data_IF_566931183761
#
_entry.id   IF_566931183761
#
_cell.length_a   1.000
_cell.length_b   1.000
_cell.length_c   1.000
_cell.angle_alpha   90.00
_cell.angle_beta   90.00
_cell.angle_gamma   90.00
#
_symmetry.space_group_name_H-M   'P 1'
#
loop_
_entity.id
_entity.type
_entity.pdbx_description
1 polymer ?
2 non-polymer ?
3 water ?
#
# COMPACT_ATOMS: atom_id res chain seq x y z
N UNK A 1 17.77 -5.48 0.68
CA UNK A 1 17.79 -4.88 2.02
C UNK A 1 17.47 -5.92 3.12
N UNK A 2 18.29 -5.97 4.19
CA UNK A 2 18.09 -6.98 5.23
C UNK A 2 16.86 -6.78 6.13
N UNK A 3 16.43 -7.89 6.70
CA UNK A 3 15.24 -7.96 7.52
C UNK A 3 15.58 -8.06 8.99
N UNK A 4 14.83 -7.31 9.82
CA UNK A 4 14.97 -7.27 11.27
C UNK A 4 13.68 -7.85 11.91
N UNK A 5 13.82 -8.60 13.00
CA UNK A 5 12.69 -9.20 13.69
C UNK A 5 12.70 -8.83 15.17
N UNK A 6 11.51 -8.68 15.74
CA UNK A 6 11.28 -8.34 17.13
C UNK A 6 10.26 -9.28 17.70
N UNK A 7 10.46 -9.78 18.94
CA UNK A 7 9.46 -10.60 19.59
C UNK A 7 8.60 -9.66 20.45
N UNK A 8 7.29 -9.82 20.37
CA UNK A 8 6.39 -8.93 21.07
C UNK A 8 5.01 -9.56 21.32
N UNK A 9 4.25 -8.92 22.20
CA UNK A 9 2.86 -9.25 22.42
C UNK A 9 2.03 -8.03 21.96
N UNK A 10 0.78 -8.28 21.61
CA UNK A 10 -0.11 -7.21 21.18
C UNK A 10 -1.32 -7.20 22.09
N UNK A 11 -1.77 -6.04 22.44
CA UNK A 11 -2.98 -5.86 23.23
C UNK A 11 -3.81 -4.85 22.45
N UNK A 12 -5.12 -5.03 22.35
CA UNK A 12 -5.93 -4.02 21.68
C UNK A 12 -6.04 -2.76 22.58
N UNK A 13 -6.58 -1.66 22.06
CA UNK A 13 -6.68 -0.42 22.84
C UNK A 13 -7.57 -0.49 24.05
N UNK A 14 -8.35 -1.56 24.19
CA UNK A 14 -9.16 -1.76 25.40
C UNK A 14 -8.50 -2.76 26.38
N UNK A 15 -7.21 -3.11 26.15
CA UNK A 15 -6.36 -3.99 26.95
C UNK A 15 -6.65 -5.48 26.78
N UNK A 16 -7.39 -5.89 25.73
CA UNK A 16 -7.64 -7.30 25.54
C UNK A 16 -6.38 -7.93 24.95
N UNK A 17 -5.94 -9.05 25.51
CA UNK A 17 -4.77 -9.77 25.02
C UNK A 17 -5.17 -10.67 23.85
N UNK A 18 -4.19 -11.05 23.01
CA UNK A 18 -4.47 -11.98 21.91
C UNK A 18 -3.94 -13.36 22.27
N UNK A 19 -4.78 -14.39 22.04
CA UNK A 19 -4.47 -15.79 22.35
C UNK A 19 -4.82 -16.68 21.15
N UNK A 20 -4.26 -17.91 21.07
CA UNK A 20 -4.68 -18.85 20.02
C UNK A 20 -6.01 -19.47 20.43
N UNK A 21 -6.80 -19.92 19.46
CA UNK A 21 -8.05 -20.63 19.69
C UNK A 21 -8.04 -21.72 18.64
N UNK A 22 -7.32 -22.79 18.93
CA UNK A 22 -7.10 -23.85 17.95
C UNK A 22 -6.06 -23.41 16.94
N UNK A 23 -5.88 -24.24 15.88
CA UNK A 23 -4.84 -23.96 14.91
C UNK A 23 -5.09 -22.80 13.94
N UNK A 24 -6.35 -22.42 13.71
CA UNK A 24 -6.65 -21.45 12.68
C UNK A 24 -7.15 -20.11 13.09
N UNK A 25 -7.16 -19.79 14.39
CA UNK A 25 -7.79 -18.56 14.84
C UNK A 25 -7.15 -17.95 16.07
N UNK A 26 -7.21 -16.60 16.18
CA UNK A 26 -6.80 -15.84 17.35
C UNK A 26 -8.09 -15.26 17.93
N UNK A 27 -8.18 -15.16 19.26
CA UNK A 27 -9.31 -14.52 19.94
C UNK A 27 -8.74 -13.42 20.82
N UNK A 28 -9.56 -12.46 21.22
CA UNK A 28 -9.09 -11.37 22.07
C UNK A 28 -9.92 -11.33 23.35
N UNK A 29 -9.28 -11.32 24.51
CA UNK A 29 -9.99 -11.27 25.80
C UNK A 29 -9.13 -10.63 26.89
N UNK A 30 -9.76 -10.14 27.97
CA UNK A 30 -9.03 -9.60 29.11
C UNK A 30 -8.55 -10.80 29.94
N UNK A 31 -7.24 -11.06 29.96
CA UNK A 31 -6.72 -12.21 30.68
C UNK A 31 -6.50 -11.97 32.15
N UNK A 32 -6.70 -13.01 32.98
CA UNK A 32 -6.36 -12.92 34.40
C UNK A 32 -4.82 -12.95 34.51
N UNK A 33 -4.28 -12.40 35.58
CA UNK A 33 -2.84 -12.34 35.78
C UNK A 33 -2.10 -13.66 35.74
N UNK A 34 -2.69 -14.73 36.31
CA UNK A 34 -2.05 -16.04 36.29
C UNK A 34 -2.12 -16.70 34.89
N UNK A 35 -3.08 -16.27 34.04
CA UNK A 35 -3.22 -16.79 32.67
C UNK A 35 -2.45 -15.92 31.64
N UNK A 36 -1.71 -14.88 32.08
CA UNK A 36 -0.99 -14.00 31.17
C UNK A 36 -0.03 -14.71 30.24
N UNK A 37 0.42 -15.92 30.59
CA UNK A 37 1.31 -16.71 29.75
C UNK A 37 0.62 -17.25 28.48
N UNK A 38 -0.71 -17.20 28.42
CA UNK A 38 -1.43 -17.66 27.24
C UNK A 38 -1.31 -16.73 26.05
N UNK A 39 -0.95 -15.44 26.27
CA UNK A 39 -0.89 -14.50 25.17
C UNK A 39 0.17 -14.88 24.14
N UNK A 40 -0.19 -14.77 22.85
CA UNK A 40 0.66 -15.16 21.72
C UNK A 40 1.88 -14.25 21.64
N UNK A 41 3.05 -14.85 21.44
CA UNK A 41 4.26 -14.09 21.19
C UNK A 41 4.41 -14.04 19.67
N UNK A 42 4.46 -12.82 19.12
CA UNK A 42 4.65 -12.63 17.70
C UNK A 42 6.09 -12.34 17.39
N UNK A 43 6.52 -12.68 16.19
CA UNK A 43 7.82 -12.27 15.71
C UNK A 43 7.43 -11.27 14.60
N UNK A 44 7.60 -9.99 14.89
CA UNK A 44 7.29 -8.96 13.92
C UNK A 44 8.52 -8.69 13.09
N UNK A 45 8.41 -8.91 11.78
CA UNK A 45 9.53 -8.71 10.88
C UNK A 45 9.30 -7.54 9.93
N UNK A 46 10.36 -6.81 9.67
CA UNK A 46 10.33 -5.61 8.82
C UNK A 46 11.72 -5.37 8.19
N UNK A 47 11.81 -4.43 7.25
CA UNK A 47 13.07 -4.12 6.59
C UNK A 47 13.82 -3.06 7.38
N UNK A 48 15.12 -3.33 7.67
CA UNK A 48 16.04 -2.45 8.42
C UNK A 48 16.20 -1.06 7.77
N UNK A 49 16.17 0.01 8.57
CA UNK A 49 16.37 1.35 8.07
C UNK A 49 15.12 2.18 7.84
N UNK A 50 13.94 1.57 8.06
CA UNK A 50 12.67 2.28 7.89
C UNK A 50 12.09 2.86 9.18
N UNK A 51 12.81 2.79 10.30
CA UNK A 51 12.34 3.27 11.61
C UNK A 51 11.73 4.70 11.60
N UNK A 52 12.17 5.60 10.69
CA UNK A 52 11.64 6.96 10.65
C UNK A 52 10.48 7.18 9.66
N UNK A 53 10.05 6.14 8.95
CA UNK A 53 8.95 6.25 7.99
C UNK A 53 7.58 6.19 8.70
N UNK A 54 6.55 6.80 8.10
CA UNK A 54 5.21 6.80 8.68
C UNK A 54 4.49 5.46 8.53
N UNK A 55 4.67 4.81 7.39
CA UNK A 55 4.11 3.48 7.16
C UNK A 55 5.26 2.54 7.10
N UNK A 56 5.22 1.49 7.89
CA UNK A 56 6.28 0.49 7.89
C UNK A 56 5.67 -0.87 7.62
N UNK A 57 5.95 -1.47 6.45
CA UNK A 57 5.45 -2.83 6.20
C UNK A 57 6.05 -3.83 7.19
N UNK A 58 5.18 -4.63 7.79
CA UNK A 58 5.55 -5.65 8.75
C UNK A 58 4.87 -6.97 8.38
N UNK A 59 5.48 -8.07 8.81
CA UNK A 59 4.94 -9.42 8.76
C UNK A 59 4.84 -9.88 10.22
N UNK A 60 3.75 -10.58 10.54
CA UNK A 60 3.54 -11.06 11.89
C UNK A 60 3.53 -12.57 11.95
N UNK A 61 4.64 -13.12 12.41
CA UNK A 61 4.77 -14.56 12.57
C UNK A 61 4.42 -15.01 13.98
N UNK A 62 4.06 -16.27 14.16
CA UNK A 62 3.80 -16.82 15.48
C UNK A 62 4.16 -18.31 15.49
N UNK A 63 4.23 -18.93 16.67
CA UNK A 63 4.55 -20.34 16.81
C UNK A 63 5.98 -20.61 16.33
N UNK A 64 6.93 -19.72 16.68
CA UNK A 64 8.36 -19.85 16.30
C UNK A 64 8.48 -19.87 14.76
N UNK A 65 7.73 -18.96 14.09
CA UNK A 65 7.66 -18.76 12.63
C UNK A 65 7.02 -19.89 11.85
N UNK A 66 6.23 -20.74 12.51
CA UNK A 66 5.53 -21.83 11.81
C UNK A 66 4.26 -21.34 11.11
N UNK A 67 3.71 -20.20 11.58
CA UNK A 67 2.50 -19.59 11.04
C UNK A 67 2.74 -18.10 10.86
N UNK A 68 2.08 -17.51 9.88
CA UNK A 68 2.08 -16.08 9.67
C UNK A 68 0.65 -15.61 9.49
N UNK A 69 0.33 -14.39 9.98
CA UNK A 69 -0.97 -13.77 9.73
C UNK A 69 -1.01 -13.44 8.23
N UNK A 70 -2.10 -13.84 7.58
CA UNK A 70 -2.26 -13.75 6.14
C UNK A 70 -3.60 -13.16 5.79
N UNK A 71 -3.66 -12.33 4.73
CA UNK A 71 -4.91 -11.74 4.27
C UNK A 71 -5.27 -12.41 2.95
N UNK A 72 -6.43 -13.09 2.88
CA UNK A 72 -6.89 -13.76 1.67
C UNK A 72 -8.38 -13.51 1.48
N UNK A 73 -8.85 -13.61 0.23
CA UNK A 73 -10.28 -13.50 -0.05
C UNK A 73 -10.98 -14.80 0.33
N UNK A 74 -12.07 -14.69 1.09
CA UNK A 74 -12.90 -15.84 1.42
C UNK A 74 -14.33 -15.39 1.21
N UNK A 75 -15.03 -16.02 0.25
CA UNK A 75 -16.40 -15.65 -0.15
C UNK A 75 -16.44 -14.23 -0.72
N UNK A 76 -15.37 -13.85 -1.46
CA UNK A 76 -15.19 -12.54 -2.08
C UNK A 76 -15.00 -11.40 -1.05
N UNK A 77 -14.56 -11.74 0.17
CA UNK A 77 -14.35 -10.76 1.21
C UNK A 77 -12.96 -10.90 1.85
N UNK A 78 -12.22 -9.78 2.05
CA UNK A 78 -10.91 -9.88 2.72
C UNK A 78 -11.02 -10.51 4.12
N UNK A 79 -10.20 -11.54 4.34
CA UNK A 79 -10.26 -12.35 5.55
C UNK A 79 -8.87 -12.59 6.14
N UNK A 80 -8.79 -12.60 7.46
CA UNK A 80 -7.56 -12.86 8.18
C UNK A 80 -7.45 -14.32 8.51
N UNK A 81 -6.32 -14.91 8.15
CA UNK A 81 -6.08 -16.31 8.38
C UNK A 81 -4.71 -16.55 9.03
N UNK A 82 -4.45 -17.78 9.50
CA UNK A 82 -3.17 -18.17 10.07
C UNK A 82 -2.62 -19.22 9.16
N UNK A 83 -1.67 -18.81 8.31
CA UNK A 83 -1.12 -19.66 7.28
C UNK A 83 0.18 -20.34 7.68
N UNK A 84 0.25 -21.67 7.45
CA UNK A 84 1.42 -22.49 7.72
C UNK A 84 2.53 -22.21 6.73
N UNK A 85 3.76 -22.04 7.23
CA UNK A 85 4.94 -21.85 6.38
C UNK A 85 6.08 -22.78 6.89
N UNK A 86 7.12 -22.97 6.07
CA UNK A 86 8.32 -23.70 6.44
C UNK A 86 9.12 -22.67 7.23
N UNK A 87 9.32 -22.89 8.55
CA UNK A 87 10.02 -21.88 9.36
C UNK A 87 11.45 -21.56 8.92
N UNK A 88 12.12 -22.50 8.24
CA UNK A 88 13.50 -22.33 7.76
C UNK A 88 13.67 -21.20 6.76
N UNK A 89 12.65 -20.93 5.92
CA UNK A 89 12.75 -19.86 4.93
C UNK A 89 12.11 -18.57 5.37
N UNK A 90 11.76 -18.42 6.64
CA UNK A 90 11.09 -17.21 7.11
C UNK A 90 11.83 -16.55 8.25
N UNK A 91 11.79 -15.21 8.33
CA UNK A 91 11.11 -14.28 7.41
C UNK A 91 11.89 -14.12 6.11
N UNK A 92 11.19 -13.89 4.99
CA UNK A 92 11.85 -13.72 3.69
C UNK A 92 12.29 -12.29 3.48
N UNK A 93 13.33 -12.07 2.67
CA UNK A 93 13.75 -10.71 2.30
C UNK A 93 12.63 -10.04 1.48
N UNK A 94 11.86 -10.82 0.70
CA UNK A 94 10.70 -10.34 -0.05
C UNK A 94 9.52 -11.19 0.40
N UNK A 95 8.84 -10.78 1.47
CA UNK A 95 7.68 -11.52 1.96
C UNK A 95 6.56 -11.46 0.94
N UNK A 96 5.75 -12.52 0.83
CA UNK A 96 4.58 -12.54 -0.05
C UNK A 96 3.60 -11.47 0.45
N UNK A 97 3.03 -10.69 -0.46
CA UNK A 97 2.14 -9.59 -0.14
C UNK A 97 0.99 -9.93 0.83
N UNK A 98 0.44 -11.15 0.77
CA UNK A 98 -0.65 -11.54 1.68
C UNK A 98 -0.22 -11.53 3.17
N UNK A 99 1.08 -11.63 3.45
CA UNK A 99 1.57 -11.61 4.83
C UNK A 99 1.91 -10.20 5.34
N UNK A 100 1.81 -9.18 4.47
CA UNK A 100 2.27 -7.84 4.83
C UNK A 100 1.18 -6.90 5.23
N UNK A 101 1.48 -6.13 6.29
CA UNK A 101 0.62 -5.10 6.82
C UNK A 101 1.42 -3.82 6.97
N UNK A 102 0.80 -2.67 6.68
CA UNK A 102 1.45 -1.40 6.94
C UNK A 102 1.19 -1.09 8.41
N UNK A 103 2.27 -0.99 9.20
CA UNK A 103 2.17 -0.65 10.59
C UNK A 103 2.26 0.89 10.62
N UNK A 104 1.22 1.52 11.13
CA UNK A 104 1.12 2.97 11.21
C UNK A 104 0.91 3.34 12.69
N UNK A 105 1.77 4.20 13.25
CA UNK A 105 1.62 4.59 14.65
C UNK A 105 0.83 5.90 14.80
N UNK A 106 -0.43 5.81 15.27
CA UNK A 106 -1.35 6.95 15.43
C UNK A 106 -1.67 7.19 16.91
N UNK A 107 -1.43 8.42 17.40
CA UNK A 107 -1.70 8.78 18.79
C UNK A 107 -1.12 7.77 19.82
N UNK A 108 0.15 7.30 19.57
CA UNK A 108 0.92 6.35 20.41
C UNK A 108 0.48 4.86 20.25
N UNK A 109 -0.59 4.62 19.50
CA UNK A 109 -1.09 3.27 19.26
C UNK A 109 -0.69 2.77 17.85
N UNK A 110 -0.83 1.48 17.62
CA UNK A 110 -0.47 0.85 16.37
C UNK A 110 -1.69 0.43 15.60
N UNK A 111 -1.62 0.58 14.30
CA UNK A 111 -2.68 0.21 13.39
C UNK A 111 -2.04 -0.65 12.30
N UNK A 112 -2.67 -1.77 11.91
CA UNK A 112 -2.10 -2.68 10.92
C UNK A 112 -3.04 -2.83 9.74
N UNK A 113 -2.75 -2.13 8.65
CA UNK A 113 -3.58 -2.16 7.45
C UNK A 113 -3.06 -3.21 6.49
N UNK A 114 -3.95 -4.03 5.93
CA UNK A 114 -3.55 -5.04 4.95
C UNK A 114 -2.93 -4.37 3.73
N UNK A 115 -1.73 -4.80 3.33
CA UNK A 115 -1.12 -4.26 2.10
C UNK A 115 -1.91 -4.79 0.89
N UNK A 116 -2.38 -6.05 0.94
CA UNK A 116 -3.13 -6.64 -0.16
C UNK A 116 -4.51 -6.01 -0.30
N UNK A 117 -5.16 -5.72 0.83
CA UNK A 117 -6.52 -5.19 0.82
C UNK A 117 -6.56 -3.83 1.50
N UNK A 118 -6.35 -2.74 0.73
CA UNK A 118 -6.36 -1.40 1.33
C UNK A 118 -7.63 -1.09 2.10
N UNK A 119 -7.48 -0.36 3.20
CA UNK A 119 -8.56 0.04 4.10
C UNK A 119 -9.21 -1.11 4.87
N UNK A 120 -8.50 -2.23 4.97
CA UNK A 120 -8.89 -3.39 5.78
C UNK A 120 -7.80 -3.52 6.85
N UNK A 121 -8.21 -3.61 8.11
CA UNK A 121 -7.29 -3.62 9.23
C UNK A 121 -7.45 -4.83 10.12
N UNK A 122 -6.39 -5.18 10.86
CA UNK A 122 -6.48 -6.18 11.93
C UNK A 122 -7.40 -5.57 13.00
N UNK A 123 -8.45 -6.29 13.36
CA UNK A 123 -9.50 -5.77 14.21
C UNK A 123 -9.90 -6.75 15.30
N UNK A 124 -10.48 -6.21 16.36
CA UNK A 124 -11.06 -6.99 17.44
C UNK A 124 -12.48 -6.44 17.75
N UNK A 125 -13.31 -7.27 18.36
CA UNK A 125 -14.64 -6.87 18.77
C UNK A 125 -14.56 -6.27 20.18
N UNK A 126 -15.59 -5.48 20.57
CA UNK A 126 -15.70 -4.93 21.92
C UNK A 126 -15.95 -6.08 22.94
N UNK A 127 -16.74 -7.09 22.54
CA UNK A 127 -17.08 -8.25 23.35
C UNK A 127 -15.86 -9.13 23.66
N UNK A 128 -15.93 -9.88 24.76
CA UNK A 128 -14.84 -10.77 25.17
C UNK A 128 -14.83 -12.05 24.37
N UNK A 129 -13.63 -12.61 24.21
CA UNK A 129 -13.38 -13.91 23.62
C UNK A 129 -13.93 -14.11 22.22
N UNK A 130 -13.89 -13.06 21.40
CA UNK A 130 -14.31 -13.12 20.00
C UNK A 130 -13.10 -13.16 19.10
N UNK A 131 -13.22 -13.76 17.89
CA UNK A 131 -12.06 -13.85 17.01
C UNK A 131 -11.49 -12.49 16.60
N UNK A 132 -10.17 -12.49 16.33
CA UNK A 132 -9.46 -11.37 15.74
C UNK A 132 -9.79 -11.51 14.25
N UNK A 133 -10.13 -10.40 13.57
CA UNK A 133 -10.55 -10.48 12.17
C UNK A 133 -10.03 -9.30 11.34
N UNK A 134 -10.23 -9.33 10.01
CA UNK A 134 -9.87 -8.20 9.15
C UNK A 134 -11.17 -7.40 8.98
N UNK A 135 -11.16 -6.14 9.39
CA UNK A 135 -12.34 -5.30 9.31
C UNK A 135 -12.15 -4.11 8.40
N UNK A 136 -13.22 -3.71 7.73
CA UNK A 136 -13.17 -2.62 6.77
C UNK A 136 -13.62 -1.27 7.28
N UNK A 137 -13.97 -1.18 8.57
CA UNK A 137 -14.45 0.07 9.16
C UNK A 137 -13.59 0.55 10.32
N UNK A 138 -13.43 1.86 10.43
CA UNK A 138 -12.69 2.51 11.51
C UNK A 138 -13.62 3.53 12.18
N UNK A 139 -13.48 3.70 13.49
CA UNK A 139 -14.31 4.66 14.21
C UNK A 139 -15.61 4.13 14.77
N UNK A 140 -15.98 2.89 14.40
CA UNK A 140 -17.18 2.26 14.92
C UNK A 140 -16.91 1.50 16.22
N UNK A 141 -17.72 0.48 16.56
CA UNK A 141 -17.47 -0.31 17.76
C UNK A 141 -16.28 -1.27 17.59
N UNK A 142 -15.91 -1.64 16.34
CA UNK A 142 -14.76 -2.53 16.14
C UNK A 142 -13.45 -1.77 16.41
N UNK A 143 -12.53 -2.43 17.11
CA UNK A 143 -11.26 -1.86 17.55
C UNK A 143 -10.18 -2.18 16.53
N UNK A 144 -9.50 -1.15 16.02
CA UNK A 144 -8.42 -1.34 15.05
C UNK A 144 -7.06 -0.85 15.53
N UNK A 145 -6.93 -0.45 16.81
CA UNK A 145 -5.64 0.02 17.30
C UNK A 145 -5.12 -0.85 18.47
N UNK A 146 -3.80 -0.99 18.54
CA UNK A 146 -3.13 -1.85 19.49
C UNK A 146 -1.91 -1.20 20.14
N UNK A 147 -1.44 -1.78 21.24
CA UNK A 147 -0.18 -1.45 21.85
C UNK A 147 0.67 -2.72 21.75
N UNK A 148 1.97 -2.52 21.69
CA UNK A 148 2.94 -3.60 21.56
C UNK A 148 3.84 -3.60 22.78
N UNK A 149 4.15 -4.80 23.29
CA UNK A 149 5.04 -4.97 24.44
C UNK A 149 6.16 -5.89 23.98
N UNK A 150 7.42 -5.44 24.07
CA UNK A 150 8.56 -6.23 23.64
C UNK A 150 8.95 -7.32 24.62
N UNK A 151 9.08 -8.55 24.12
CA UNK A 151 9.48 -9.72 24.88
C UNK A 151 11.02 -9.86 24.74
N UNK A 152 11.55 -9.65 23.51
CA UNK A 152 12.98 -9.69 23.18
C UNK A 152 13.33 -8.96 21.86
N UNK B 1 -15.71 22.42 -16.66
CA UNK B 1 -16.03 22.97 -15.33
C UNK B 1 -16.07 21.91 -14.21
N UNK B 2 -16.96 20.88 -14.22
CA UNK B 2 -16.92 19.89 -13.13
C UNK B 2 -15.71 18.95 -13.25
N UNK B 3 -15.22 18.41 -12.12
CA UNK B 3 -14.13 17.46 -12.16
C UNK B 3 -14.71 16.06 -12.45
N UNK B 4 -14.07 15.35 -13.38
CA UNK B 4 -14.40 13.99 -13.77
C UNK B 4 -13.30 13.05 -13.26
N UNK B 5 -13.61 11.76 -13.07
CA UNK B 5 -12.60 10.77 -12.69
C UNK B 5 -12.80 9.46 -13.42
N UNK B 6 -11.70 8.78 -13.77
CA UNK B 6 -11.77 7.49 -14.48
C UNK B 6 -10.76 6.54 -13.90
N UNK B 7 -11.14 5.27 -13.72
CA UNK B 7 -10.21 4.27 -13.20
C UNK B 7 -9.47 3.67 -14.37
N UNK B 8 -8.15 3.52 -14.24
CA UNK B 8 -7.35 3.01 -15.34
C UNK B 8 -6.03 2.39 -14.89
N UNK B 9 -5.40 1.66 -15.79
CA UNK B 9 -4.07 1.12 -15.61
C UNK B 9 -3.17 1.77 -16.68
N UNK B 10 -1.87 1.84 -16.41
CA UNK B 10 -0.90 2.38 -17.35
C UNK B 10 0.11 1.32 -17.69
N UNK B 11 0.45 1.23 -18.96
CA UNK B 11 1.45 0.30 -19.47
C UNK B 11 2.45 1.12 -20.29
N UNK B 12 3.79 1.03 -20.04
CA UNK B 12 4.73 1.85 -20.83
C UNK B 12 4.78 1.37 -22.30
N UNK B 13 5.42 2.13 -23.19
CA UNK B 13 5.48 1.75 -24.60
C UNK B 13 6.24 0.47 -24.89
N UNK B 14 6.97 -0.07 -23.90
CA UNK B 14 7.63 -1.37 -24.10
C UNK B 14 6.83 -2.53 -23.43
N UNK B 15 5.53 -2.25 -23.05
CA UNK B 15 4.57 -3.17 -22.46
C UNK B 15 4.80 -3.48 -20.99
N UNK B 16 5.63 -2.71 -20.27
CA UNK B 16 5.83 -2.99 -18.84
C UNK B 16 4.66 -2.42 -18.04
N UNK B 17 4.11 -3.23 -17.13
CA UNK B 17 3.01 -2.82 -16.26
C UNK B 17 3.56 -2.08 -15.02
N UNK B 18 2.73 -1.28 -14.35
CA UNK B 18 3.15 -0.59 -13.13
C UNK B 18 2.59 -1.29 -11.89
N UNK B 19 3.44 -1.55 -10.88
CA UNK B 19 3.07 -2.22 -9.64
C UNK B 19 3.63 -1.44 -8.42
N UNK B 20 3.12 -1.72 -7.22
CA UNK B 20 3.69 -1.10 -6.01
C UNK B 20 5.02 -1.79 -5.66
N UNK B 21 5.90 -1.09 -4.97
CA UNK B 21 7.14 -1.62 -4.44
C UNK B 21 7.26 -0.99 -3.04
N UNK B 22 6.57 -1.57 -2.08
CA UNK B 22 6.41 -0.97 -0.77
C UNK B 22 5.36 0.15 -0.83
N UNK B 23 5.13 0.84 0.27
CA UNK B 23 4.10 1.90 0.27
C UNK B 23 4.45 3.20 -0.50
N UNK B 24 5.76 3.50 -0.69
CA UNK B 24 6.17 4.78 -1.23
C UNK B 24 6.73 4.80 -2.64
N UNK B 25 6.61 3.71 -3.40
CA UNK B 25 7.22 3.64 -4.71
C UNK B 25 6.49 2.75 -5.69
N UNK B 26 6.56 3.06 -7.00
CA UNK B 26 6.04 2.22 -8.07
C UNK B 26 7.25 1.66 -8.85
N UNK B 27 7.13 0.45 -9.38
CA UNK B 27 8.15 -0.20 -10.24
C UNK B 27 7.48 -0.65 -11.53
N UNK B 28 8.28 -0.83 -12.59
CA UNK B 28 7.70 -1.23 -13.88
C UNK B 28 8.33 -2.54 -14.33
N UNK B 29 7.50 -3.52 -14.70
CA UNK B 29 8.01 -4.80 -15.18
C UNK B 29 7.01 -5.50 -16.11
N UNK B 30 7.47 -6.47 -16.91
CA UNK B 30 6.61 -7.25 -17.78
C UNK B 30 5.87 -8.29 -16.98
N UNK B 31 4.54 -8.28 -17.13
CA UNK B 31 3.58 -9.18 -16.50
C UNK B 31 2.68 -9.81 -17.59
N UNK B 32 2.39 -11.08 -17.47
CA UNK B 32 1.47 -11.79 -18.35
C UNK B 32 0.46 -12.58 -17.51
N UNK B 33 -0.71 -12.88 -18.10
CA UNK B 33 -1.76 -13.66 -17.46
C UNK B 33 -2.31 -13.07 -16.18
N UNK B 34 -2.54 -13.93 -15.17
CA UNK B 34 -3.09 -13.53 -13.88
C UNK B 34 -2.17 -12.62 -13.07
N UNK B 35 -0.84 -12.62 -13.36
CA UNK B 35 0.09 -11.69 -12.71
C UNK B 35 -0.25 -10.23 -13.01
N UNK B 36 -0.95 -9.96 -14.12
CA UNK B 36 -1.38 -8.63 -14.47
C UNK B 36 -2.33 -8.01 -13.43
N UNK B 37 -2.98 -8.82 -12.58
CA UNK B 37 -3.86 -8.29 -11.53
C UNK B 37 -3.09 -7.52 -10.43
N UNK B 38 -1.74 -7.71 -10.35
CA UNK B 38 -0.87 -6.94 -9.44
C UNK B 38 -0.72 -5.47 -9.86
N UNK B 39 -1.08 -5.14 -11.11
CA UNK B 39 -0.93 -3.79 -11.61
C UNK B 39 -1.80 -2.77 -10.86
N UNK B 40 -1.21 -1.60 -10.59
CA UNK B 40 -1.86 -0.51 -9.88
C UNK B 40 -3.03 0.09 -10.64
N UNK B 41 -4.15 0.30 -9.96
CA UNK B 41 -5.29 0.94 -10.56
C UNK B 41 -5.21 2.41 -10.15
N UNK B 42 -5.21 3.29 -11.12
CA UNK B 42 -5.18 4.72 -10.87
C UNK B 42 -6.57 5.32 -10.98
N UNK B 43 -6.80 6.41 -10.28
CA UNK B 43 -8.01 7.19 -10.38
C UNK B 43 -7.55 8.49 -11.04
N UNK B 44 -7.74 8.61 -12.36
CA UNK B 44 -7.30 9.79 -13.08
C UNK B 44 -8.39 10.85 -13.06
N UNK B 45 -8.10 12.00 -12.46
CA UNK B 45 -9.05 13.11 -12.42
C UNK B 45 -8.64 14.24 -13.32
N UNK B 46 -9.62 14.94 -13.89
CA UNK B 46 -9.42 16.05 -14.80
C UNK B 46 -10.67 16.94 -14.86
N UNK B 47 -10.58 18.11 -15.50
CA UNK B 47 -11.70 19.02 -15.64
C UNK B 47 -12.46 18.68 -16.93
N UNK B 48 -13.77 18.46 -16.82
CA UNK B 48 -14.63 18.12 -17.96
C UNK B 48 -14.58 19.24 -19.00
N UNK B 49 -14.80 18.87 -20.25
CA UNK B 49 -14.90 19.82 -21.36
C UNK B 49 -13.59 20.09 -22.09
N UNK B 50 -12.50 19.52 -21.60
CA UNK B 50 -11.19 19.72 -22.23
C UNK B 50 -10.79 18.58 -23.18
N UNK B 51 -11.69 17.63 -23.48
CA UNK B 51 -11.40 16.47 -24.33
C UNK B 51 -10.73 16.80 -25.68
N UNK B 52 -10.95 18.00 -26.24
CA UNK B 52 -10.33 18.36 -27.53
C UNK B 52 -9.01 19.14 -27.42
N UNK B 53 -8.53 19.42 -26.21
CA UNK B 53 -7.29 20.17 -26.02
C UNK B 53 -6.08 19.24 -26.18
N UNK B 54 -4.94 19.78 -26.61
CA UNK B 54 -3.73 18.97 -26.78
C UNK B 54 -3.09 18.61 -25.44
N UNK B 55 -3.08 19.52 -24.47
CA UNK B 55 -2.58 19.24 -23.13
C UNK B 55 -3.77 19.27 -22.19
N UNK B 56 -3.99 18.17 -21.47
CA UNK B 56 -5.08 18.06 -20.50
C UNK B 56 -4.51 17.80 -19.10
N UNK B 57 -4.61 18.77 -18.18
CA UNK B 57 -4.12 18.53 -16.83
C UNK B 57 -4.90 17.41 -16.13
N UNK B 58 -4.15 16.49 -15.56
CA UNK B 58 -4.69 15.34 -14.85
C UNK B 58 -4.00 15.19 -13.50
N UNK B 59 -4.71 14.55 -12.56
CA UNK B 59 -4.18 14.12 -11.28
C UNK B 59 -4.30 12.58 -11.24
N UNK B 60 -3.27 11.92 -10.72
CA UNK B 60 -3.26 10.46 -10.66
C UNK B 60 -3.30 9.95 -9.23
N UNK B 61 -4.47 9.51 -8.81
CA UNK B 61 -4.66 8.96 -7.48
C UNK B 61 -4.50 7.45 -7.48
N UNK B 62 -4.19 6.88 -6.32
CA UNK B 62 -4.02 5.44 -6.06
C UNK B 62 -4.83 5.05 -4.80
N UNK B 63 -5.00 3.73 -4.49
CA UNK B 63 -5.64 3.21 -3.25
C UNK B 63 -7.00 3.82 -2.95
N UNK B 64 -7.84 4.03 -3.99
CA UNK B 64 -9.14 4.69 -3.82
C UNK B 64 -8.93 6.12 -3.28
N UNK B 65 -8.05 6.86 -3.94
CA UNK B 65 -7.70 8.25 -3.64
C UNK B 65 -7.08 8.46 -2.26
N UNK B 66 -6.29 7.49 -1.72
CA UNK B 66 -5.56 7.68 -0.46
C UNK B 66 -4.13 8.28 -0.69
N UNK B 67 -3.58 8.07 -1.89
CA UNK B 67 -2.30 8.57 -2.32
C UNK B 67 -2.45 9.23 -3.69
N UNK B 68 -1.63 10.24 -3.97
CA UNK B 68 -1.57 10.85 -5.28
C UNK B 68 -0.12 10.93 -5.72
N UNK B 69 0.13 10.78 -7.03
CA UNK B 69 1.47 10.99 -7.59
C UNK B 69 1.75 12.50 -7.47
N UNK B 70 2.92 12.84 -6.94
CA UNK B 70 3.30 14.20 -6.62
C UNK B 70 4.70 14.50 -7.16
N UNK B 71 4.94 15.73 -7.61
CA UNK B 71 6.26 16.14 -8.09
C UNK B 71 6.82 17.12 -7.06
N UNK B 72 7.97 16.79 -6.43
CA UNK B 72 8.62 17.67 -5.45
C UNK B 72 10.13 17.69 -5.69
N UNK B 73 10.80 18.74 -5.22
CA UNK B 73 12.25 18.81 -5.32
C UNK B 73 12.89 17.91 -4.25
N UNK B 74 13.87 17.10 -4.63
CA UNK B 74 14.64 16.30 -3.69
C UNK B 74 16.10 16.43 -4.15
N UNK B 75 16.98 17.01 -3.32
CA UNK B 75 18.38 17.29 -3.63
C UNK B 75 18.47 18.32 -4.78
N UNK B 76 17.52 19.26 -4.85
CA UNK B 76 17.41 20.30 -5.89
C UNK B 76 17.05 19.72 -7.26
N UNK B 77 16.43 18.54 -7.30
CA UNK B 77 16.06 17.89 -8.54
C UNK B 77 14.59 17.44 -8.51
N UNK B 78 13.83 17.70 -9.58
CA UNK B 78 12.42 17.23 -9.64
C UNK B 78 12.31 15.71 -9.45
N UNK B 79 11.46 15.31 -8.51
CA UNK B 79 11.32 13.92 -8.09
C UNK B 79 9.86 13.50 -7.96
N UNK B 80 9.58 12.26 -8.34
CA UNK B 80 8.24 11.68 -8.26
C UNK B 80 8.01 11.03 -6.89
N UNK B 81 6.92 11.34 -6.21
CA UNK B 81 6.62 10.73 -4.90
C UNK B 81 5.16 10.30 -4.77
N UNK B 82 4.85 9.41 -3.83
CA UNK B 82 3.46 8.97 -3.58
C UNK B 82 3.05 9.66 -2.29
N UNK B 83 2.26 10.72 -2.39
CA UNK B 83 1.87 11.53 -1.24
C UNK B 83 0.51 11.16 -0.67
N UNK B 84 0.44 11.01 0.65
CA UNK B 84 -0.80 10.69 1.37
C UNK B 84 -1.74 11.87 1.44
N UNK B 85 -3.03 11.63 1.16
CA UNK B 85 -4.07 12.67 1.24
C UNK B 85 -5.32 12.11 1.98
N UNK B 86 -6.22 13.01 2.44
CA UNK B 86 -7.49 12.64 3.03
C UNK B 86 -8.38 12.33 1.81
N UNK B 87 -8.79 11.07 1.61
CA UNK B 87 -9.57 10.74 0.40
C UNK B 87 -10.91 11.47 0.25
N UNK B 88 -11.49 11.95 1.37
CA UNK B 88 -12.77 12.67 1.38
C UNK B 88 -12.73 13.98 0.59
N UNK B 89 -11.57 14.68 0.61
CA UNK B 89 -11.46 15.95 -0.10
C UNK B 89 -10.84 15.82 -1.47
N UNK B 90 -10.60 14.60 -1.99
CA UNK B 90 -9.97 14.39 -3.28
C UNK B 90 -10.86 13.60 -4.23
N UNK B 91 -10.89 13.97 -5.53
CA UNK B 91 -10.10 15.02 -6.16
C UNK B 91 -10.70 16.43 -5.91
N UNK B 92 -9.83 17.45 -5.83
CA UNK B 92 -10.29 18.82 -5.59
C UNK B 92 -10.65 19.51 -6.89
N UNK B 93 -11.53 20.52 -6.81
CA UNK B 93 -11.84 21.34 -7.99
C UNK B 93 -10.60 22.12 -8.43
N UNK B 94 -9.73 22.49 -7.47
CA UNK B 94 -8.45 23.14 -7.75
C UNK B 94 -7.38 22.29 -7.09
N UNK B 95 -6.87 21.28 -7.82
CA UNK B 95 -5.83 20.41 -7.27
C UNK B 95 -4.53 21.21 -7.05
N UNK B 96 -3.74 20.85 -6.03
CA UNK B 96 -2.44 21.49 -5.79
C UNK B 96 -1.54 21.17 -6.98
N UNK B 97 -0.80 22.17 -7.47
CA UNK B 97 0.05 22.04 -8.66
C UNK B 97 1.02 20.84 -8.65
N UNK B 98 1.55 20.47 -7.46
CA UNK B 98 2.47 19.31 -7.39
C UNK B 98 1.81 17.98 -7.81
N UNK B 99 0.47 17.89 -7.74
CA UNK B 99 -0.24 16.68 -8.17
C UNK B 99 -0.62 16.66 -9.65
N UNK B 100 -0.36 17.74 -10.38
CA UNK B 100 -0.85 17.88 -11.73
C UNK B 100 0.17 17.59 -12.80
N UNK B 101 -0.28 16.85 -13.81
CA UNK B 101 0.50 16.50 -14.98
C UNK B 101 -0.30 16.87 -16.22
N UNK B 102 0.37 17.37 -17.25
CA UNK B 102 -0.28 17.60 -18.53
C UNK B 102 -0.25 16.26 -19.24
N UNK B 103 -1.45 15.71 -19.53
CA UNK B 103 -1.55 14.48 -20.28
C UNK B 103 -1.57 14.89 -21.75
N UNK B 104 -0.58 14.42 -22.52
CA UNK B 104 -0.39 14.78 -23.92
C UNK B 104 -0.37 13.56 -24.79
N UNK B 105 -1.06 13.61 -25.92
CA UNK B 105 -1.08 12.52 -26.87
C UNK B 105 0.09 12.68 -27.81
N UNK B 106 0.90 11.65 -27.95
CA UNK B 106 2.01 11.66 -28.90
C UNK B 106 1.97 10.34 -29.65
N UNK B 107 1.71 10.39 -30.98
CA UNK B 107 1.43 9.20 -31.81
C UNK B 107 0.14 8.54 -31.21
N UNK B 108 0.10 7.22 -30.99
CA UNK B 108 -1.07 6.61 -30.33
C UNK B 108 -0.79 6.35 -28.81
N UNK B 109 0.12 7.14 -28.20
CA UNK B 109 0.52 6.99 -26.80
C UNK B 109 0.25 8.27 -25.98
N UNK B 110 0.51 8.21 -24.67
CA UNK B 110 0.30 9.34 -23.78
C UNK B 110 1.59 9.62 -23.05
N UNK B 111 1.85 10.88 -22.81
CA UNK B 111 2.96 11.30 -21.96
C UNK B 111 2.39 12.18 -20.87
N UNK B 112 3.06 12.19 -19.72
CA UNK B 112 2.59 12.94 -18.56
C UNK B 112 3.69 13.86 -18.10
N UNK B 113 3.57 15.15 -18.45
CA UNK B 113 4.58 16.13 -18.09
C UNK B 113 4.21 16.81 -16.81
N UNK B 114 5.14 16.98 -15.89
CA UNK B 114 4.90 17.68 -14.64
C UNK B 114 4.50 19.13 -14.92
N UNK B 115 3.36 19.56 -14.35
CA UNK B 115 2.96 20.96 -14.51
C UNK B 115 3.95 21.85 -13.70
N UNK B 116 4.37 21.39 -12.54
CA UNK B 116 5.26 22.13 -11.65
C UNK B 116 6.67 22.23 -12.25
N UNK B 117 7.13 21.14 -12.86
CA UNK B 117 8.48 21.07 -13.42
C UNK B 117 8.44 20.83 -14.91
N UNK B 118 8.41 21.90 -15.71
CA UNK B 118 8.34 21.73 -17.17
C UNK B 118 9.46 20.87 -17.75
N UNK B 119 9.11 20.06 -18.75
CA UNK B 119 10.01 19.17 -19.44
C UNK B 119 10.52 18.00 -18.58
N UNK B 120 9.80 17.68 -17.50
CA UNK B 120 10.04 16.54 -16.65
C UNK B 120 8.80 15.67 -16.79
N UNK B 121 9.00 14.38 -17.07
CA UNK B 121 7.92 13.46 -17.35
C UNK B 121 7.93 12.23 -16.46
N UNK B 122 6.75 11.58 -16.30
CA UNK B 122 6.65 10.27 -15.66
C UNK B 122 7.38 9.32 -16.59
N UNK B 123 8.36 8.61 -16.03
CA UNK B 123 9.27 7.80 -16.80
C UNK B 123 9.49 6.44 -16.21
N UNK B 124 9.90 5.51 -17.08
CA UNK B 124 10.30 4.18 -16.68
C UNK B 124 11.66 3.86 -17.33
N UNK B 125 12.37 2.92 -16.75
CA UNK B 125 13.64 2.47 -17.28
C UNK B 125 13.40 1.35 -18.31
N UNK B 126 14.34 1.10 -19.22
CA UNK B 126 14.24 -0.03 -20.15
C UNK B 126 14.46 -1.39 -19.44
N UNK B 127 15.19 -1.40 -18.32
CA UNK B 127 15.41 -2.59 -17.53
C UNK B 127 14.17 -2.98 -16.72
N UNK B 128 14.07 -4.26 -16.36
CA UNK B 128 12.93 -4.77 -15.59
C UNK B 128 13.03 -4.41 -14.14
N UNK B 129 11.86 -4.26 -13.50
CA UNK B 129 11.69 -4.08 -12.07
C UNK B 129 12.46 -2.91 -11.46
N UNK B 130 12.51 -1.80 -12.19
CA UNK B 130 13.13 -0.57 -11.70
C UNK B 130 12.05 0.45 -11.32
N UNK B 131 12.36 1.39 -10.42
CA UNK B 131 11.34 2.37 -10.03
C UNK B 131 10.85 3.26 -11.17
N UNK B 132 9.59 3.71 -11.05
CA UNK B 132 8.97 4.69 -11.93
C UNK B 132 9.52 6.01 -11.36
N UNK B 133 9.93 6.95 -12.21
CA UNK B 133 10.56 8.19 -11.74
C UNK B 133 10.20 9.40 -12.61
N UNK B 134 10.61 10.61 -12.22
CA UNK B 134 10.42 11.81 -13.03
C UNK B 134 11.74 12.01 -13.80
N UNK B 135 11.68 11.99 -15.12
CA UNK B 135 12.86 12.12 -15.96
C UNK B 135 12.83 13.36 -16.81
N UNK B 136 14.01 13.95 -17.03
CA UNK B 136 14.13 15.19 -17.77
C UNK B 136 14.52 15.08 -19.22
N UNK B 137 14.63 13.85 -19.73
CA UNK B 137 15.02 13.64 -21.13
C UNK B 137 13.97 12.84 -21.89
N UNK B 138 13.81 13.16 -23.17
CA UNK B 138 12.93 12.45 -24.08
C UNK B 138 13.77 11.96 -25.28
N UNK B 139 13.44 10.78 -25.80
CA UNK B 139 14.16 10.22 -26.95
C UNK B 139 15.43 9.44 -26.63
N UNK B 140 15.79 9.40 -25.34
CA UNK B 140 16.96 8.69 -24.85
C UNK B 140 16.57 7.31 -24.40
N UNK B 141 17.31 6.77 -23.42
CA UNK B 141 17.08 5.41 -22.94
C UNK B 141 15.91 5.28 -21.97
N UNK B 142 15.37 6.38 -21.49
CA UNK B 142 14.25 6.34 -20.58
C UNK B 142 12.94 6.47 -21.38
N UNK B 143 11.91 5.73 -20.95
CA UNK B 143 10.62 5.66 -21.60
C UNK B 143 9.67 6.64 -20.97
N UNK B 144 9.10 7.54 -21.78
CA UNK B 144 8.16 8.54 -21.29
C UNK B 144 6.77 8.43 -21.89
N UNK B 145 6.50 7.38 -22.70
CA UNK B 145 5.17 7.23 -23.30
C UNK B 145 4.47 5.95 -22.85
N UNK B 146 3.15 6.05 -22.71
CA UNK B 146 2.34 4.99 -22.14
C UNK B 146 1.05 4.77 -22.93
N UNK B 147 0.40 3.65 -22.66
CA UNK B 147 -0.96 3.40 -23.09
C UNK B 147 -1.79 3.28 -21.79
N UNK B 148 -3.05 3.64 -21.89
CA UNK B 148 -3.96 3.60 -20.76
C UNK B 148 -5.07 2.58 -21.06
N UNK B 149 -5.46 1.81 -20.05
CA UNK B 149 -6.53 0.82 -20.19
C UNK B 149 -7.57 1.16 -19.13
N UNK B 150 -8.82 1.37 -19.52
CA UNK B 150 -9.88 1.73 -18.57
C UNK B 150 -10.46 0.53 -17.80
N UNK B 151 -10.62 0.65 -16.46
CA UNK B 151 -11.14 -0.43 -15.60
C UNK B 151 -12.31 0.03 -14.68
N UNK B 152 -12.99 -0.92 -14.01
CA UNK B 152 -14.12 -0.78 -13.06
C UNK B 152 -14.42 0.63 -12.55
#
# INVERSE_FOLDING_TARGET
>A
APVRSLNCTLRDSQQKSLVMSGPYELKALHLQGQDMEQQVVFSMSFVQGEESNDKIPVALGLKEKNLYLSCVLKDDKPTLQLESVDPKNYPKKKMEKRFVFNKIEINNKLEFESAQFPNWYISTSQAENMPVFLGGTKGGQDITDFTMQFVSS
>B
APVRSLNCTLRDSQQKSLVMSGPYELKALHLQGQDMEQQVVFSMSFVQGEESNDKIPVALGLKEKNLYLSCVLKDDKPTLQLESVDPKNYPKKKMEKRFVFNKIEINNKLEFESAQFPNWYISTSQAENMPVFLGGTKGGQDITDFTMQFVSS
#
